data_IF_608150541257
#
_entry.id   IF_608150541257
#
_cell.length_a   1.000
_cell.length_b   1.000
_cell.length_c   1.000
_cell.angle_alpha   90.00
_cell.angle_beta   90.00
_cell.angle_gamma   90.00
#
_symmetry.space_group_name_H-M   'P 1'
#
loop_
_entity.id
_entity.type
_entity.pdbx_description
1 polymer ?
#
# COMPACT_ATOMS: atom_id res chain seq x y z
N UNK A 1 -10.85 10.14 2.99
CA UNK A 1 -10.54 10.50 1.86
C UNK A 1 -11.59 9.68 0.47
N UNK A 2 -12.01 10.55 -0.60
CA UNK A 2 -13.33 9.42 -1.19
C UNK A 2 -12.77 8.62 -2.50
N UNK A 3 -11.90 9.64 -2.95
CA UNK A 3 -10.80 8.84 -3.80
C UNK A 3 -10.28 7.42 -3.53
N UNK A 4 -9.76 7.11 -2.66
CA UNK A 4 -9.15 5.30 -2.39
C UNK A 4 -10.58 4.59 -2.07
N UNK A 5 -11.12 5.01 -1.51
CA UNK A 5 -12.58 4.32 -1.25
C UNK A 5 -13.62 3.77 -2.42
N UNK A 6 -13.18 4.77 -3.68
CA UNK A 6 -13.93 4.93 -4.52
C UNK A 6 -13.17 3.29 -5.89
N UNK A 7 -11.97 3.59 -5.69
CA UNK A 7 -11.03 2.64 -6.69
C UNK A 7 -11.15 1.24 -5.75
N UNK A 8 -11.01 1.00 -4.66
CA UNK A 8 -11.12 0.07 -4.38
C UNK A 8 -12.47 -0.56 -4.07
N UNK A 9 -13.69 -0.14 -4.33
CA UNK A 9 -15.00 -0.32 -4.54
C UNK A 9 -15.31 -0.78 -5.69
N UNK A 10 -15.07 -0.05 -7.12
CA UNK A 10 -15.33 -0.19 -7.84
C UNK A 10 -14.52 -1.38 -8.50
N UNK A 11 -12.83 -1.15 -8.21
CA UNK A 11 -12.29 -2.57 -8.69
C UNK A 11 -12.46 -3.87 -7.86
N UNK A 12 -13.11 -4.00 -7.03
CA UNK A 12 -13.89 -5.17 -6.28
C UNK A 12 -14.78 -5.71 -6.82
N UNK A 13 -15.90 -4.60 -7.79
CA UNK A 13 -17.15 -5.05 -8.17
C UNK A 13 -16.57 -5.61 -9.50
N UNK A 14 -15.10 -5.15 -10.01
CA UNK A 14 -15.02 -5.28 -11.58
C UNK A 14 -14.21 -6.79 -11.47
N UNK A 15 -13.56 -6.86 -10.44
CA UNK A 15 -12.43 -8.08 -10.48
C UNK A 15 -13.67 -9.67 -10.36
N UNK A 16 -14.69 -8.78 -9.46
CA UNK A 16 -15.72 -10.16 -9.42
C UNK A 16 -16.05 -10.85 -10.25
N UNK A 17 -16.02 -10.26 -11.32
CA UNK A 17 -16.79 -10.58 -12.76
C UNK A 17 -15.76 -11.15 -13.53
N UNK A 18 -14.55 -11.18 -13.24
CA UNK A 18 -13.37 -11.94 -14.33
C UNK A 18 -13.23 -13.59 -13.91
N UNK A 19 -14.31 -14.21 -13.02
CA UNK A 19 -14.67 -15.52 -12.70
C UNK A 19 -14.61 -15.95 -11.15
N UNK A 20 -14.90 -17.20 -11.11
CA UNK A 20 -15.26 -17.96 -9.83
C UNK A 20 -13.93 -17.61 -8.73
N UNK A 21 -12.99 -17.73 -9.66
CA UNK A 21 -11.81 -17.22 -8.49
C UNK A 21 -11.94 -16.36 -7.77
N UNK A 22 -12.82 -14.99 -8.55
CA UNK A 22 -12.35 -14.29 -7.76
C UNK A 22 -13.59 -13.42 -6.81
N UNK A 23 -14.15 -14.17 -7.09
CA UNK A 23 -15.65 -13.86 -6.17
C UNK A 23 -15.30 -13.86 -4.48
N UNK A 24 -14.20 -14.30 -3.77
CA UNK A 24 -13.88 -13.98 -2.77
C UNK A 24 -12.92 -12.55 -1.89
N UNK A 25 -12.59 -11.90 -3.70
CA UNK A 25 -11.81 -10.91 -3.65
C UNK A 25 -12.35 -10.21 -2.80
N UNK A 26 -11.23 -9.47 -2.06
CA UNK A 26 -11.34 -7.93 -1.08
C UNK A 26 -10.14 -7.20 -1.11
N UNK A 27 -9.62 -5.78 -1.00
CA UNK A 27 -9.01 -5.27 -1.03
C UNK A 27 -8.86 -5.72 0.72
N UNK A 28 -7.39 -5.24 1.36
CA UNK A 28 -7.39 -4.82 2.93
C UNK A 28 -8.23 -3.68 3.28
N UNK A 29 -8.36 -3.59 4.54
CA UNK A 29 -9.69 -2.45 5.16
C UNK A 29 -9.11 -1.58 4.99
N UNK A 30 -7.75 -1.62 5.08
CA UNK A 30 -6.36 0.37 4.87
C UNK A 30 -5.98 0.78 3.77
N UNK A 31 -5.50 1.13 4.04
CA UNK A 31 -4.65 2.02 3.02
C UNK A 31 -4.06 2.81 3.63
N UNK A 32 -2.06 3.38 2.77
CA UNK A 32 -1.21 3.95 3.59
C UNK A 32 -1.32 5.14 2.27
N UNK A 33 -1.28 6.71 2.79
CA UNK A 33 -1.22 7.45 1.91
C UNK A 33 0.15 8.29 2.10
N UNK A 34 0.94 9.11 1.42
CA UNK A 34 2.18 9.46 2.09
C UNK A 34 2.29 10.71 0.84
N UNK A 35 2.31 12.08 1.42
CA UNK A 35 3.03 13.41 0.35
C UNK A 35 4.44 12.99 -0.19
N UNK A 36 4.43 13.83 -1.42
CA UNK A 36 6.19 13.53 -1.74
C UNK A 36 6.56 14.75 -2.00
N UNK A 37 7.43 15.05 -1.89
CA UNK A 37 7.88 16.80 -2.04
C UNK A 37 8.72 16.99 -3.95
N UNK A 38 9.02 17.48 -4.47
CA UNK A 38 8.71 17.77 -5.96
C UNK A 38 10.56 17.08 -6.03
N UNK A 39 11.07 17.29 -5.03
CA UNK A 39 12.64 16.46 -5.33
C UNK A 39 12.79 15.08 -5.26
N UNK A 40 11.84 14.31 -4.39
CA UNK A 40 11.91 12.80 -3.96
C UNK A 40 10.79 12.37 -5.11
N UNK A 41 10.03 13.07 -5.91
CA UNK A 41 9.72 12.10 -7.09
C UNK A 41 10.14 11.26 -7.93
N UNK A 42 11.45 11.72 -9.15
CA UNK A 42 12.17 10.20 -9.21
C UNK A 42 12.61 9.42 -8.49
N UNK A 43 13.28 9.65 -6.96
CA UNK A 43 13.75 8.91 -6.55
C UNK A 43 12.47 7.25 -6.08
N UNK A 44 11.18 8.41 -5.43
CA UNK A 44 10.49 7.47 -5.09
C UNK A 44 9.53 6.54 -6.69
N UNK A 45 9.87 6.97 -7.88
CA UNK A 45 9.33 6.34 -9.25
C UNK A 45 10.76 5.55 -9.18
N UNK A 46 11.86 5.47 -8.69
CA UNK A 46 12.61 4.26 -9.18
C UNK A 46 12.53 3.25 -7.86
N UNK A 47 12.43 3.73 -6.73
CA UNK A 47 11.65 2.75 -5.50
C UNK A 47 10.77 2.01 -6.30
N UNK A 48 9.48 2.64 -6.55
CA UNK A 48 8.21 1.87 -6.74
C UNK A 48 8.91 0.55 -7.84
N UNK A 49 9.68 1.04 -8.77
CA UNK A 49 9.74 0.07 -10.18
C UNK A 49 10.83 -0.95 -9.57
N UNK A 50 11.75 -0.53 -9.08
CA UNK A 50 12.24 -1.54 -8.34
C UNK A 50 12.10 -2.33 -7.02
N UNK A 51 11.06 -2.14 -6.66
CA UNK A 51 10.46 -3.09 -5.40
C UNK A 51 10.38 -4.29 -5.24
N UNK A 52 9.83 -4.96 -6.29
CA UNK A 52 9.83 -6.30 -6.27
C UNK A 52 11.30 -6.96 -6.18
N UNK A 53 12.38 -6.73 -6.52
CA UNK A 53 13.87 -6.69 -6.28
C UNK A 53 14.38 -6.37 -5.12
N UNK A 54 13.69 -5.30 -4.34
CA UNK A 54 13.89 -4.76 -3.12
C UNK A 54 13.38 -6.09 -2.13
N UNK A 55 11.87 -6.77 -2.05
CA UNK A 55 11.52 -7.36 -1.22
C UNK A 55 11.87 -8.86 -1.53
N UNK A 56 12.65 -9.33 -2.58
CA UNK A 56 13.93 -10.27 -2.12
C UNK A 56 14.46 -10.34 -0.76
N UNK A 57 14.72 -9.40 -0.70
CA UNK A 57 15.83 -9.10 0.74
C UNK A 57 15.37 -8.03 1.79
N UNK A 58 14.30 -7.30 1.88
CA UNK A 58 13.64 -6.82 3.00
C UNK A 58 12.44 -6.86 3.38
N UNK A 59 11.98 -7.38 4.38
CA UNK A 59 10.73 -7.30 4.63
C UNK A 59 9.41 -6.12 4.40
N UNK A 60 8.52 -6.20 3.95
CA UNK A 60 7.44 -4.81 3.81
C UNK A 60 7.31 -4.39 5.27
N UNK A 61 6.78 -5.44 6.23
CA UNK A 61 6.73 -4.71 7.57
C UNK A 61 7.70 -4.04 8.24
N UNK A 62 9.37 -4.31 7.94
CA UNK A 62 10.25 -3.54 8.50
C UNK A 62 10.50 -2.28 7.94
N UNK A 63 9.89 -2.52 6.85
CA UNK A 63 10.15 -1.11 5.86
C UNK A 63 9.00 -0.03 6.49
N UNK A 64 7.66 -0.56 6.34
CA UNK A 64 6.54 0.22 6.57
C UNK A 64 6.65 1.07 8.44
N UNK A 65 7.20 0.46 9.13
CA UNK A 65 7.56 0.62 10.42
C UNK A 65 8.54 1.57 10.15
N UNK A 66 9.64 1.80 9.65
CA UNK A 66 10.97 2.05 9.63
C UNK A 66 10.49 3.60 8.90
N UNK A 67 9.95 3.46 7.87
CA UNK A 67 8.99 4.72 7.20
C UNK A 67 8.03 5.48 8.36
N UNK A 68 7.35 4.74 8.87
CA UNK A 68 6.51 5.05 9.82
C UNK A 68 7.08 6.25 11.55
N UNK A 69 8.67 5.28 11.97
CA UNK A 69 9.43 6.04 12.83
C UNK A 69 10.27 7.33 11.78
N UNK A 70 10.81 7.35 10.51
CA UNK A 70 11.51 8.43 10.21
C UNK A 70 10.49 9.52 10.01
N UNK A 71 8.80 9.25 10.02
CA UNK A 71 8.37 10.68 9.69
C UNK A 71 7.14 10.83 11.53
N UNK A 72 7.74 10.18 12.47
CA UNK A 72 7.62 10.65 13.96
C UNK A 72 6.20 10.20 14.05
N UNK A 73 5.58 9.25 13.27
CA UNK A 73 4.02 8.35 13.00
C UNK A 73 3.73 7.95 14.31
N UNK A 74 2.90 7.97 15.37
CA UNK A 74 2.75 7.03 16.49
C UNK A 74 1.87 6.08 15.62
N UNK A 75 1.85 4.89 15.61
CA UNK A 75 1.33 3.54 15.42
C UNK A 75 1.63 2.95 16.65
N UNK A 76 0.01 1.66 16.75
CA UNK A 76 0.16 0.70 17.44
C UNK A 76 0.57 -0.47 16.47
N UNK A 77 1.16 -1.41 16.40
CA UNK A 77 1.73 -2.30 15.67
C UNK A 77 0.31 -3.60 15.58
N UNK A 78 -0.57 -3.17 16.91
CA UNK A 78 -1.64 -4.53 17.03
C UNK A 78 -2.84 -4.14 15.45
N UNK A 79 -3.12 -2.55 15.16
CA UNK A 79 -3.52 -2.13 14.18
C UNK A 79 -2.80 -1.62 12.60
N UNK A 80 -1.58 -2.28 12.33
CA UNK A 80 -1.44 -2.16 11.02
C UNK A 80 -1.25 -2.29 10.13
N UNK A 81 -1.55 -4.33 10.65
CA UNK A 81 -1.35 -5.49 10.16
C UNK A 81 -2.94 -5.98 9.05
N UNK A 82 -3.93 -5.71 9.59
CA UNK A 82 -5.21 -5.77 10.09
C UNK A 82 -5.52 -5.21 8.22
#
# INVERSE_FOLDING_TARGET
MKLVQEIKAHSSKWIKTKGKKYKTFFWQDGYGAFSVSKENVYPVIHYIKNQRQHHKHAHYKDELIAILQKHKLDYDEKYIWE
#
